data_IF_863853690142
#
_entry.id   IF_863853690142
#
_cell.length_a   1.000
_cell.length_b   1.000
_cell.length_c   1.000
_cell.angle_alpha   90.00
_cell.angle_beta   90.00
_cell.angle_gamma   90.00
#
_symmetry.space_group_name_H-M   'P 1'
#
loop_
_entity.id
_entity.type
_entity.pdbx_description
1 polymer ?
#
# COMPACT_ATOMS: atom_id res chain seq x y z
N UNK A 1 -3.77 10.43 10.54
CA UNK A 1 -2.75 8.82 9.91
C UNK A 1 -1.19 9.01 10.96
N UNK A 2 -1.24 8.45 11.93
CA UNK A 2 -0.40 7.70 11.96
C UNK A 2 0.02 6.34 12.30
N UNK A 3 0.74 6.16 10.90
CA UNK A 3 0.60 4.23 10.52
C UNK A 3 2.50 4.28 10.85
N UNK A 4 3.06 3.51 10.68
CA UNK A 4 4.14 2.89 10.82
C UNK A 4 4.72 3.43 10.04
N UNK A 5 6.24 3.92 10.25
CA UNK A 5 7.24 5.27 9.82
C UNK A 5 7.80 3.88 8.36
N UNK A 6 7.24 2.65 8.56
CA UNK A 6 7.66 1.53 7.64
C UNK A 6 6.45 1.60 6.71
N UNK A 7 4.97 1.95 6.87
CA UNK A 7 4.28 1.82 5.64
C UNK A 7 4.21 2.94 4.74
N UNK A 8 4.47 4.14 5.23
CA UNK A 8 4.77 4.87 4.42
C UNK A 8 6.08 4.68 3.19
N UNK A 9 7.39 4.55 3.66
CA UNK A 9 8.32 3.64 3.21
C UNK A 9 7.95 2.53 2.05
N UNK A 10 6.98 1.36 2.68
CA UNK A 10 6.46 0.16 1.42
C UNK A 10 6.00 1.13 0.12
N UNK A 11 5.36 2.40 0.66
CA UNK A 11 4.16 3.15 -0.27
C UNK A 11 4.69 3.61 -0.89
N UNK A 12 6.09 4.64 -0.96
CA UNK A 12 7.52 5.08 -1.41
C UNK A 12 8.02 4.51 -2.40
N UNK A 13 7.95 3.26 -1.90
CA UNK A 13 8.92 2.27 -2.72
C UNK A 13 8.32 1.66 -3.74
N UNK A 14 6.73 1.62 -3.44
CA UNK A 14 5.99 1.27 -4.36
C UNK A 14 5.45 1.96 -5.68
N UNK A 15 5.46 3.37 -5.14
CA UNK A 15 5.07 4.20 -6.19
C UNK A 15 6.04 4.45 -7.18
N UNK A 16 7.31 4.58 -6.39
CA UNK A 16 8.72 4.70 -7.64
C UNK A 16 9.10 3.64 -8.24
N UNK A 17 8.21 2.25 -8.13
CA UNK A 17 8.44 1.39 -9.08
C UNK A 17 7.54 0.51 -9.32
N UNK A 18 6.08 1.64 -9.39
CA UNK A 18 5.12 1.04 -10.25
C UNK A 18 4.39 -0.63 -10.16
N UNK A 19 4.75 -0.62 -8.97
CA UNK A 19 4.32 -2.31 -8.55
C UNK A 19 3.40 -2.19 -7.17
N UNK A 20 2.20 -3.35 -7.52
CA UNK A 20 1.19 -3.16 -6.47
C UNK A 20 1.70 -3.89 -5.20
N UNK A 21 1.25 -3.35 -4.18
CA UNK A 21 0.96 -4.00 -2.70
C UNK A 21 -0.08 -4.73 -2.00
N UNK A 22 0.61 -6.04 -2.05
CA UNK A 22 0.06 -7.28 -1.48
C UNK A 22 0.38 -7.32 0.13
N UNK A 23 -1.19 -7.11 0.52
CA UNK A 23 -1.07 -7.08 2.25
C UNK A 23 -2.12 -7.58 2.36
N UNK A 24 -1.76 -8.10 3.86
CA UNK A 24 -3.30 -8.30 4.82
C UNK A 24 -3.83 -7.03 5.97
N UNK A 25 -3.10 -5.86 5.75
CA UNK A 25 -3.12 -4.80 6.38
C UNK A 25 -3.82 -3.91 6.01
N UNK A 26 -5.42 -3.58 6.61
CA UNK A 26 -6.13 -2.55 5.56
C UNK A 26 -5.71 -1.22 5.79
N UNK A 27 -5.13 -0.80 6.95
CA UNK A 27 -4.25 0.79 6.60
C UNK A 27 -3.79 1.04 5.52
N UNK A 28 -3.29 0.45 4.61
CA UNK A 28 -2.96 0.85 3.13
C UNK A 28 -3.87 0.94 2.24
N UNK A 29 -5.47 0.65 2.47
CA UNK A 29 -6.35 1.26 1.92
C UNK A 29 -6.46 2.45 2.35
N UNK A 30 -6.39 3.19 3.65
CA UNK A 30 -6.88 4.74 4.05
C UNK A 30 -5.24 5.16 3.00
N UNK A 31 -3.89 4.44 2.92
CA UNK A 31 -2.46 5.56 2.34
C UNK A 31 -3.35 5.21 0.79
N UNK A 32 -3.86 4.15 0.10
CA UNK A 32 -4.18 4.57 -1.41
C UNK A 32 -5.02 5.93 -0.91
N UNK A 33 -6.03 6.72 -0.57
CA UNK A 33 -6.60 7.50 -0.83
C UNK A 33 -5.75 8.84 -0.74
N UNK A 34 -4.47 8.67 -0.14
CA UNK A 34 -3.80 10.05 -0.22
C UNK A 34 -2.40 9.86 -1.00
N UNK A 35 -2.13 8.64 -1.06
CA UNK A 35 -0.62 8.26 -2.36
C UNK A 35 -0.99 7.28 -2.91
N UNK A 36 -0.44 7.36 -4.53
CA UNK A 36 -1.12 6.86 -5.66
C UNK A 36 -0.16 5.55 -5.44
N UNK A 37 -0.76 4.26 -4.52
CA UNK A 37 -0.17 3.16 -4.58
C UNK A 37 -1.36 2.07 -5.04
N UNK A 38 -1.25 1.20 -5.42
CA UNK A 38 -2.06 0.02 -5.98
C UNK A 38 -1.93 -1.36 -5.45
N UNK A 39 -3.11 -2.17 -4.74
CA UNK A 39 -3.10 -2.41 -3.86
C UNK A 39 -3.64 -4.43 -5.08
N UNK A 40 -2.78 -5.20 -4.58
CA UNK A 40 -3.04 -6.15 -5.39
C UNK A 40 -4.60 -6.97 -4.59
N UNK A 41 -5.54 -6.90 -5.38
CA UNK A 41 -6.81 -7.89 -5.46
C UNK A 41 -5.97 -9.84 -4.89
N UNK A 42 -6.25 -9.91 -3.81
CA UNK A 42 -5.84 -11.25 -3.74
C UNK A 42 -7.04 -12.39 -4.47
N UNK A 43 -6.68 -13.21 -5.15
CA UNK A 43 -7.83 -13.94 -5.80
C UNK A 43 -7.80 -14.92 -4.90
N UNK A 44 -9.29 -15.45 -4.05
CA UNK A 44 -10.12 -16.51 -3.89
C UNK A 44 -9.96 -17.50 -4.69
N UNK A 45 -9.50 -18.49 -4.39
CA UNK A 45 -9.38 -19.48 -5.39
C UNK A 45 -10.90 -20.42 -4.67
#
# INVERSE_FOLDING_TARGET
IQGSHIDFLICAVAERHDTSIFTTDDDFNQYAEHIPVTLHNARMG
#
